data_IF_771239624446
#
_entry.id   IF_771239624446
#
_cell.length_a   1.000
_cell.length_b   1.000
_cell.length_c   1.000
_cell.angle_alpha   90.00
_cell.angle_beta   90.00
_cell.angle_gamma   90.00
#
_symmetry.space_group_name_H-M   'P 1'
#
loop_
_entity.id
_entity.type
_entity.pdbx_description
1 polymer ?
#
# COMPACT_ATOMS: atom_id res chain seq x y z
N UNK A 1 -8.61 3.03 -12.84
CA UNK A 1 -8.95 1.88 -12.12
C UNK A 1 -8.45 1.91 -10.69
N UNK A 2 -8.94 1.92 -9.34
CA UNK A 2 -8.82 2.01 -7.90
C UNK A 2 -9.05 0.77 -6.79
N UNK A 3 -8.85 1.13 -5.81
CA UNK A 3 -8.76 0.01 -4.66
C UNK A 3 -7.87 -0.19 -3.97
N UNK A 4 -7.34 -0.64 -2.59
CA UNK A 4 -6.61 -0.22 -1.75
C UNK A 4 -5.77 -1.33 -2.22
N UNK A 5 -5.99 -2.60 -2.35
CA UNK A 5 -5.20 -3.68 -2.82
C UNK A 5 -4.36 -3.53 -4.53
N UNK A 6 -5.30 -2.79 -5.02
CA UNK A 6 -4.69 -2.12 -6.71
C UNK A 6 -3.58 -1.40 -6.46
N UNK A 7 -3.90 -0.58 -5.54
CA UNK A 7 -2.59 0.42 -5.38
C UNK A 7 -1.53 -0.01 -4.96
N UNK A 8 -1.44 -1.06 -3.36
CA UNK A 8 -0.72 -1.72 -3.52
C UNK A 8 0.39 -2.80 -4.14
N UNK A 9 -0.79 -3.46 -4.88
CA UNK A 9 0.09 -3.96 -5.91
C UNK A 9 0.72 -2.87 -7.23
N UNK A 10 0.21 -1.77 -7.25
CA UNK A 10 1.15 -1.00 -8.49
C UNK A 10 2.28 -0.48 -7.59
N UNK A 11 2.08 -0.07 -6.01
CA UNK A 11 3.60 0.26 -5.67
C UNK A 11 4.75 -0.63 -5.23
N UNK A 12 4.13 -1.30 -5.10
CA UNK A 12 5.18 -3.19 -5.26
C UNK A 12 5.72 -3.00 -6.52
N UNK A 13 4.67 -3.07 -7.71
CA UNK A 13 4.81 -3.41 -9.42
C UNK A 13 5.57 -1.99 -9.58
N UNK A 14 6.21 -0.66 -9.54
CA UNK A 14 6.52 0.07 -9.60
C UNK A 14 8.31 0.16 -9.68
N UNK A 15 8.80 -0.80 -8.41
CA UNK A 15 9.68 -1.38 -7.98
C UNK A 15 9.88 -2.71 -8.14
N UNK A 16 9.26 -3.20 -9.61
CA UNK A 16 9.41 -4.99 -9.82
C UNK A 16 9.14 -4.57 -11.28
N UNK A 17 10.32 -4.48 -11.99
CA UNK A 17 10.29 -4.08 -13.78
C UNK A 17 10.81 -5.72 -13.94
N UNK A 18 9.92 -6.13 -15.12
CA UNK A 18 9.87 -7.18 -15.73
C UNK A 18 11.41 -7.99 -15.93
N UNK A 19 11.74 -8.93 -14.98
CA UNK A 19 10.98 -10.13 -14.87
C UNK A 19 10.56 -10.41 -13.60
N UNK A 20 10.96 -9.69 -12.55
CA UNK A 20 10.33 -9.19 -11.37
C UNK A 20 9.05 -8.86 -10.85
N UNK A 21 8.63 -8.20 -12.06
CA UNK A 21 7.08 -8.46 -12.46
C UNK A 21 6.11 -9.30 -11.48
N UNK A 22 6.44 -10.50 -12.26
CA UNK A 22 5.65 -11.54 -11.99
C UNK A 22 6.13 -12.09 -10.18
N UNK A 23 7.04 -11.48 -9.47
CA UNK A 23 6.87 -11.72 -8.28
C UNK A 23 5.65 -10.74 -7.09
N UNK A 24 5.27 -9.98 -7.78
CA UNK A 24 3.79 -9.49 -7.62
C UNK A 24 2.51 -10.10 -7.68
N UNK A 25 2.19 -10.35 -6.67
CA UNK A 25 0.88 -11.13 -6.79
C UNK A 25 -0.37 -10.72 -6.20
N UNK A 26 -1.84 -10.58 -6.88
CA UNK A 26 -2.89 -10.09 -6.48
C UNK A 26 -3.70 -10.21 -6.67
N UNK A 27 -5.16 -10.26 -6.39
CA UNK A 27 -6.71 -10.73 -6.92
C UNK A 27 -7.50 -9.38 -7.37
N UNK A 28 -7.87 -9.60 -8.34
CA UNK A 28 -8.84 -8.76 -9.36
C UNK A 28 -10.02 -9.43 -9.37
N UNK A 29 -11.33 -9.16 -8.83
CA UNK A 29 -12.53 -9.86 -8.74
C UNK A 29 -13.15 -8.73 -9.94
N UNK A 30 -13.49 -9.72 -10.65
CA UNK A 30 -14.44 -8.73 -12.44
C UNK A 30 -15.63 -9.02 -11.94
N UNK A 31 -16.71 -8.54 -11.66
CA UNK A 31 -18.23 -8.80 -12.20
C UNK A 31 -18.56 -8.61 -13.22
N UNK A 32 -20.10 -8.84 -13.33
CA UNK A 32 -20.56 -8.46 -14.83
C UNK A 32 -20.48 -7.91 -15.32
N UNK A 33 -19.93 -6.17 -15.20
CA UNK A 33 -19.95 -4.70 -15.26
C UNK A 33 -18.44 -4.64 -15.02
N UNK A 34 -17.61 -5.45 -15.30
CA UNK A 34 -16.40 -5.25 -15.02
C UNK A 34 -16.07 -4.47 -16.55
N UNK A 35 -15.24 -3.41 -16.30
CA UNK A 35 -15.01 -2.80 -17.98
C UNK A 35 -13.61 -3.52 -18.14
N UNK A 36 -14.08 -3.84 -19.74
CA UNK A 36 -13.12 -4.49 -20.82
C UNK A 36 -11.65 -3.80 -21.02
N UNK A 37 -12.07 -2.41 -21.03
CA UNK A 37 -10.89 -1.09 -20.63
C UNK A 37 -9.98 -1.46 -19.90
N UNK A 38 -10.58 -1.92 -18.64
CA UNK A 38 -9.04 -2.49 -17.29
C UNK A 38 -8.42 -3.28 -17.55
N UNK A 39 -8.83 -4.93 -18.66
CA UNK A 39 -7.97 -5.74 -18.54
C UNK A 39 -6.13 -5.37 -19.32
N UNK A 40 -6.28 -4.74 -20.39
CA UNK A 40 -4.92 -4.61 -21.34
C UNK A 40 -4.12 -3.96 -20.46
N UNK A 41 -4.74 -2.92 -18.81
CA UNK A 41 -3.66 -2.11 -18.26
C UNK A 41 -3.37 -2.75 -17.32
N UNK A 42 -4.28 -3.83 -16.95
CA UNK A 42 -3.90 -5.14 -15.71
C UNK A 42 -2.64 -5.62 -16.03
N UNK A 43 -3.02 -6.35 -17.81
CA UNK A 43 -2.06 -7.65 -18.25
C UNK A 43 -0.79 -6.81 -18.80
N UNK A 44 -0.66 -5.49 -19.01
CA UNK A 44 0.22 -4.49 -19.25
C UNK A 44 1.43 -4.56 -18.29
N UNK A 45 0.86 -4.76 -16.87
CA UNK A 45 1.65 -4.88 -15.79
C UNK A 45 2.43 -6.07 -15.50
N UNK A 46 2.08 -7.33 -16.59
CA UNK A 46 2.96 -8.34 -16.33
C UNK A 46 3.34 -8.70 -15.20
N UNK A 47 2.41 -8.95 -13.86
CA UNK A 47 2.14 -9.25 -12.81
C UNK A 47 1.49 -10.66 -12.50
N UNK A 48 1.82 -11.20 -11.33
CA UNK A 48 1.39 -12.82 -10.83
C UNK A 48 -0.40 -12.64 -10.63
N UNK A 49 -1.32 -11.74 -11.74
CA UNK A 49 -2.50 -10.99 -11.18
C UNK A 49 -3.45 -12.59 -11.33
N UNK A 50 -4.58 -12.88 -10.40
CA UNK A 50 -5.21 -13.58 -10.16
C UNK A 50 -6.51 -13.14 -10.59
N UNK A 51 -7.17 -12.93 -11.82
CA UNK A 51 -8.25 -12.50 -12.51
C UNK A 51 -9.58 -13.49 -12.35
N UNK A 52 -10.53 -13.14 -10.89
CA UNK A 52 -11.57 -14.18 -10.83
C UNK A 52 -12.84 -13.41 -11.45
N UNK A 53 -13.77 -14.02 -12.29
CA UNK A 53 -14.74 -13.88 -13.12
C UNK A 53 -15.89 -14.45 -12.13
N UNK A 54 -16.83 -12.95 -11.43
CA UNK A 54 -18.10 -13.91 -11.48
C UNK A 54 -19.49 -12.74 -12.14
N UNK A 55 -20.19 -13.72 -12.80
CA UNK A 55 -21.00 -13.17 -13.33
C UNK A 55 -22.37 -13.12 -12.85
N UNK A 56 -22.84 -13.38 -11.57
CA UNK A 56 -23.85 -13.14 -10.39
C UNK A 56 -24.08 -12.18 -9.83
N UNK A 57 -22.68 -11.11 -9.85
CA UNK A 57 -22.59 -9.92 -8.41
C UNK A 57 -21.75 -8.58 -9.99
N UNK A 58 -22.34 -7.99 -9.64
CA UNK A 58 -21.41 -6.34 -9.85
C UNK A 58 -20.19 -6.47 -8.91
N UNK A 59 -18.93 -5.45 -10.08
CA UNK A 59 -17.79 -5.20 -9.64
C UNK A 59 -18.10 -4.37 -8.14
N UNK A 60 -17.25 -4.78 -7.49
CA UNK A 60 -17.17 -3.58 -5.94
C UNK A 60 -16.59 -2.40 -6.62
N UNK A 61 -17.31 -1.63 -6.59
CA UNK A 61 -16.82 0.02 -6.65
C UNK A 61 -17.23 0.98 -5.69
N UNK A 62 -16.23 1.80 -5.15
CA UNK A 62 -16.16 2.76 -4.50
C UNK A 62 -16.22 3.97 -4.83
N UNK A 63 -16.93 4.85 -4.62
CA UNK A 63 -16.99 6.41 -4.41
C UNK A 63 -16.41 7.69 -3.93
N UNK A 64 -15.26 8.07 -4.33
CA UNK A 64 -14.85 9.23 -3.40
C UNK A 64 -15.86 10.22 -3.81
N UNK A 65 -15.85 11.43 -2.90
CA UNK A 65 -16.57 12.65 -3.19
C UNK A 65 -15.58 13.55 -2.21
N UNK A 66 -15.49 14.76 -2.72
CA UNK A 66 -14.70 15.88 -2.15
C UNK A 66 -15.43 16.64 -1.48
N UNK A 67 -15.60 17.83 -0.72
CA UNK A 67 -16.61 18.51 -0.18
C UNK A 67 -15.58 19.37 -0.64
N UNK A 68 -16.84 21.01 -0.32
CA UNK A 68 -16.03 22.62 -0.59
C UNK A 68 -14.63 22.51 0.13
N UNK A 69 -14.40 21.76 1.04
CA UNK A 69 -13.26 22.26 2.27
C UNK A 69 -12.09 21.32 1.86
N UNK A 70 -12.43 20.15 0.44
CA UNK A 70 -11.69 18.68 -0.48
C UNK A 70 -11.50 18.26 1.11
N UNK A 71 -12.06 17.64 1.37
CA UNK A 71 -12.28 16.76 2.32
C UNK A 71 -12.93 15.21 1.41
N UNK A 72 -12.37 14.28 1.64
CA UNK A 72 -12.48 12.93 0.74
C UNK A 72 -13.49 12.15 1.69
N UNK A 73 -14.68 12.15 1.12
CA UNK A 73 -15.59 11.29 1.65
C UNK A 73 -15.48 10.15 0.48
N UNK A 74 -15.65 8.82 1.62
CA UNK A 74 -15.80 7.96 0.29
C UNK A 74 -16.84 6.26 1.00
N UNK A 75 -17.42 5.96 0.01
CA UNK A 75 -18.70 5.33 -0.17
C UNK A 75 -18.62 3.94 -0.92
N UNK A 76 -18.86 2.67 -0.46
CA UNK A 76 -19.29 1.57 -1.57
C UNK A 76 -20.55 1.68 -2.18
N UNK A 77 -20.12 2.04 -3.83
CA UNK A 77 -21.31 1.66 -4.41
C UNK A 77 -21.92 0.46 -4.62
N UNK A 78 -21.62 -0.27 -4.61
CA UNK A 78 -21.80 -1.80 -4.85
C UNK A 78 -21.19 -2.93 -3.34
N UNK A 79 -21.97 -4.13 -3.34
CA UNK A 79 -21.39 -4.66 -2.17
C UNK A 79 -20.07 -5.59 -2.03
N UNK A 80 -19.22 -4.90 -1.38
CA UNK A 80 -17.81 -5.05 -0.99
C UNK A 80 -17.50 -6.77 -1.10
N UNK A 81 -16.49 -7.25 -1.46
CA UNK A 81 -16.86 -8.50 -1.55
C UNK A 81 -14.93 -8.49 -0.53
N UNK A 82 -14.79 -9.12 0.32
CA UNK A 82 -13.86 -9.31 1.03
C UNK A 82 -12.86 -10.66 0.61
N UNK A 83 -11.89 -10.46 0.50
CA UNK A 83 -10.56 -11.45 0.43
C UNK A 83 -10.25 -12.25 1.70
N UNK A 84 -10.13 -13.25 1.81
CA UNK A 84 -9.81 -14.20 2.77
C UNK A 84 -8.88 -15.47 2.24
N UNK A 85 -8.10 -16.39 3.31
CA UNK A 85 -7.01 -17.27 3.21
C UNK A 85 -7.55 -18.37 2.15
N UNK A 86 -9.29 -18.84 2.26
CA UNK A 86 -9.61 -19.62 1.75
C UNK A 86 -9.63 -19.53 0.24
N UNK A 87 -9.49 -18.32 0.16
CA UNK A 87 -9.56 -17.75 -1.53
C UNK A 87 -8.43 -17.98 -2.16
N UNK A 88 -7.07 -18.59 -1.25
CA UNK A 88 -5.79 -18.65 -1.80
C UNK A 88 -5.64 -20.20 -1.53
N UNK A 89 -6.32 -20.87 -1.17
CA UNK A 89 -6.56 -22.27 -0.35
C UNK A 89 -5.69 -23.35 -1.84
N UNK A 90 -6.32 -23.02 -3.51
CA UNK A 90 -5.53 -23.22 -4.77
C UNK A 90 -4.36 -22.41 -5.00
N UNK A 91 -3.73 -21.72 -4.45
CA UNK A 91 -3.12 -20.87 -4.51
C UNK A 91 -1.70 -20.68 -4.03
N UNK A 92 -0.99 -22.06 -4.14
CA UNK A 92 0.12 -22.09 -3.18
C UNK A 92 1.44 -21.10 -3.62
N UNK A 93 1.54 -20.80 -5.00
CA UNK A 93 2.56 -19.60 -4.81
C UNK A 93 2.28 -18.12 -4.11
N UNK A 94 1.07 -18.03 -3.93
CA UNK A 94 0.49 -16.84 -3.36
C UNK A 94 0.80 -16.76 -2.02
N UNK A 95 0.14 -18.14 -1.69
CA UNK A 95 0.33 -18.17 -0.05
C UNK A 95 1.75 -18.53 0.68
N UNK A 96 2.59 -18.84 -0.27
CA UNK A 96 3.88 -18.70 0.28
C UNK A 96 4.91 -17.15 0.04
N UNK A 97 4.61 -16.72 -0.47
CA UNK A 97 4.42 -14.97 -0.73
C UNK A 97 5.49 -14.52 0.27
N UNK A 98 6.82 -13.84 0.06
CA UNK A 98 7.24 -13.36 1.55
C UNK A 98 6.92 -12.15 2.11
N UNK A 99 6.22 -11.56 1.40
CA UNK A 99 5.41 -10.25 2.10
C UNK A 99 3.77 -10.51 1.93
N UNK A 100 3.15 -9.41 2.76
CA UNK A 100 1.62 -9.50 2.40
C UNK A 100 1.24 -8.39 3.39
N UNK A 101 0.59 -7.41 2.42
CA UNK A 101 -0.27 -5.92 2.42
C UNK A 101 -1.45 -6.30 3.33
N UNK A 102 -1.84 -6.07 4.06
CA UNK A 102 -3.34 -6.37 4.99
C UNK A 102 -4.24 -4.84 4.79
N UNK A 103 -5.48 -5.30 5.01
CA UNK A 103 -6.13 -3.62 5.06
C UNK A 103 -7.43 -3.83 5.77
N UNK A 104 -7.19 -3.88 7.27
CA UNK A 104 -8.50 -4.46 7.58
C UNK A 104 -8.90 -3.94 9.42
N UNK A 105 -9.80 -4.54 10.30
CA UNK A 105 -9.48 -4.21 11.32
C UNK A 105 -8.77 -5.22 12.24
N UNK A 106 -8.43 -4.35 13.35
CA UNK A 106 -7.43 -5.90 14.16
C UNK A 106 -7.71 -6.81 14.47
N UNK A 107 -8.81 -6.79 14.67
CA UNK A 107 -9.46 -8.99 15.11
C UNK A 107 -9.37 -9.64 13.55
N UNK A 108 -9.94 -8.70 12.58
CA UNK A 108 -9.43 -9.43 10.92
C UNK A 108 -7.87 -10.06 10.80
N UNK A 109 -7.31 -8.58 11.25
CA UNK A 109 -5.74 -8.88 10.74
C UNK A 109 -5.63 -10.48 11.87
N UNK A 110 -5.55 -10.39 12.72
CA UNK A 110 -5.40 -11.68 13.59
C UNK A 110 -5.80 -12.59 13.41
N UNK A 111 -7.05 -13.13 12.63
CA UNK A 111 -7.42 -14.26 12.22
C UNK A 111 -6.70 -14.61 10.94
N UNK A 112 -6.85 -13.29 10.06
CA UNK A 112 -5.95 -13.56 8.97
C UNK A 112 -4.56 -14.18 8.94
N UNK A 113 -3.85 -13.77 10.15
CA UNK A 113 -2.48 -13.79 9.80
C UNK A 113 -2.17 -15.78 10.56
N UNK A 114 -3.00 -15.61 11.41
CA UNK A 114 -3.33 -16.82 11.73
C UNK A 114 -3.53 -18.09 11.22
N UNK A 115 -4.62 -17.79 10.43
CA UNK A 115 -5.05 -18.57 8.77
C UNK A 115 -4.00 -18.83 8.14
N UNK A 116 -3.29 -17.72 7.33
CA UNK A 116 -2.01 -17.81 6.47
C UNK A 116 -1.06 -18.82 7.07
N UNK A 117 -0.49 -18.41 8.68
CA UNK A 117 0.71 -19.16 8.85
C UNK A 117 0.48 -21.04 9.47
N UNK A 118 -1.33 -20.97 9.89
CA UNK A 118 -1.68 -22.41 9.28
C UNK A 118 -1.75 -22.77 8.31
N UNK A 119 -1.92 -22.38 6.74
CA UNK A 119 -1.95 -22.89 5.56
C UNK A 119 -0.89 -22.97 4.94
N UNK A 120 0.28 -22.19 5.58
CA UNK A 120 1.47 -22.04 4.88
C UNK A 120 2.66 -23.33 5.34
N UNK A 121 2.32 -23.22 6.78
CA UNK A 121 2.41 -24.67 7.55
C UNK A 121 2.44 -26.09 7.03
N UNK A 122 1.15 -26.44 6.57
CA UNK A 122 0.73 -27.12 5.60
C UNK A 122 0.95 -27.38 4.42
N UNK A 123 1.10 -26.51 3.74
CA UNK A 123 2.41 -26.41 2.85
C UNK A 123 3.45 -27.16 2.55
N UNK A 124 4.69 -25.85 2.87
CA UNK A 124 5.76 -26.07 3.71
C UNK A 124 6.09 -26.31 5.35
N UNK A 125 6.09 -27.09 6.63
CA UNK A 125 6.70 -26.80 7.77
C UNK A 125 7.47 -25.82 8.03
N UNK A 126 8.40 -25.82 6.80
CA UNK A 126 9.97 -25.15 6.88
C UNK A 126 9.64 -23.82 6.51
N UNK A 127 9.06 -23.52 6.17
CA UNK A 127 8.33 -21.97 5.05
C UNK A 127 8.52 -20.53 6.50
N UNK A 128 9.31 -19.91 5.77
CA UNK A 128 9.54 -18.81 6.24
C UNK A 128 8.62 -17.92 7.06
N UNK A 129 8.07 -17.28 7.92
CA UNK A 129 7.34 -17.07 8.75
C UNK A 129 7.54 -15.21 7.47
N UNK A 130 6.61 -14.78 6.29
CA UNK A 130 6.10 -14.04 5.60
C UNK A 130 6.39 -12.63 6.65
N UNK A 131 6.77 -11.78 5.90
CA UNK A 131 6.33 -10.24 6.45
C UNK A 131 5.07 -9.79 6.21
N UNK A 132 4.39 -9.35 7.27
CA UNK A 132 3.25 -8.34 7.11
C UNK A 132 3.09 -7.21 7.39
N UNK A 133 2.61 -6.45 6.91
CA UNK A 133 2.59 -5.09 6.68
C UNK A 133 1.13 -4.60 7.01
N UNK A 134 0.66 -3.97 8.07
CA UNK A 134 -0.60 -3.99 8.46
C UNK A 134 -1.18 -2.23 8.10
N UNK A 135 -2.11 -1.76 7.17
CA UNK A 135 -3.29 -0.46 7.89
C UNK A 135 -3.83 -1.19 8.61
N UNK A 136 -4.57 -0.35 9.89
CA UNK A 136 -5.87 -0.13 10.40
C UNK A 136 -6.91 0.00 9.41
N UNK A 137 -8.09 -0.21 8.96
CA UNK A 137 -9.50 0.53 8.16
C UNK A 137 -9.50 1.87 9.13
N UNK A 138 -9.88 3.01 8.92
CA UNK A 138 -10.39 4.34 9.32
C UNK A 138 -11.74 4.15 10.56
N UNK A 139 -12.49 3.19 10.28
CA UNK A 139 -13.56 3.33 11.43
C UNK A 139 -12.84 2.28 12.70
N UNK A 140 -11.88 1.91 12.65
CA UNK A 140 -11.81 1.07 13.53
C UNK A 140 -10.67 2.21 14.35
N UNK A 141 -10.21 3.19 13.87
CA UNK A 141 -9.09 3.83 14.50
C UNK A 141 -9.57 5.00 15.35
N UNK A 142 -10.41 4.58 16.90
CA UNK A 142 -10.98 4.90 17.59
C UNK A 142 -10.55 4.91 18.81
N UNK A 143 -11.05 5.22 20.25
CA UNK A 143 -10.10 4.97 21.35
C UNK A 143 -10.72 3.61 21.92
N UNK A 144 -12.07 3.04 21.76
CA UNK A 144 -12.54 1.50 22.06
C UNK A 144 -11.43 0.26 21.37
N UNK A 145 -11.00 0.96 20.03
CA UNK A 145 -10.30 -0.47 19.89
C UNK A 145 -9.13 -0.60 19.81
N UNK A 146 -8.43 0.10 20.47
CA UNK A 146 -7.03 0.46 21.02
C UNK A 146 -6.97 -0.73 21.36
N UNK A 147 -7.26 -1.29 22.44
CA UNK A 147 -6.62 -2.86 22.86
C UNK A 147 -6.59 -3.38 21.67
N UNK A 148 -7.70 -3.94 20.94
CA UNK A 148 -7.67 -4.78 19.99
C UNK A 148 -6.52 -4.30 18.71
N UNK A 149 -6.01 -3.50 18.68
CA UNK A 149 -5.07 -2.90 18.00
C UNK A 149 -3.71 -3.39 18.42
N UNK A 150 -3.38 -3.03 20.01
CA UNK A 150 -2.81 -3.37 20.71
C UNK A 150 -2.02 -5.07 20.37
N UNK A 151 -3.28 -5.60 20.80
CA UNK A 151 -3.33 -7.21 20.58
C UNK A 151 -3.15 -7.95 19.03
N UNK A 152 -3.20 -7.20 18.26
CA UNK A 152 -2.62 -7.24 17.03
C UNK A 152 -0.93 -6.89 16.66
N UNK A 153 -0.71 -6.66 17.05
CA UNK A 153 0.96 -5.76 17.08
C UNK A 153 1.55 -6.99 17.11
N UNK A 154 1.60 -8.03 17.96
CA UNK A 154 2.50 -9.25 17.95
C UNK A 154 2.79 -10.24 16.39
N UNK A 155 1.25 -10.13 15.56
CA UNK A 155 1.28 -10.71 14.44
C UNK A 155 1.99 -9.99 13.50
N UNK A 156 2.08 -8.50 13.19
CA UNK A 156 2.93 -8.14 12.63
C UNK A 156 4.13 -7.15 12.30
N UNK A 157 4.41 -6.79 11.58
CA UNK A 157 6.06 -6.57 11.42
C UNK A 157 5.78 -5.00 11.47
N UNK A 158 4.89 -4.60 10.40
CA UNK A 158 4.91 -3.02 10.06
C UNK A 158 3.02 -3.28 10.18
N UNK A 159 2.96 -1.94 11.38
CA UNK A 159 1.69 -0.84 11.41
C UNK A 159 1.85 0.40 10.84
N UNK A 160 0.57 0.67 10.08
CA UNK A 160 0.89 2.15 9.32
C UNK A 160 -0.28 2.29 9.32
N UNK A 161 -0.94 3.24 10.48
CA UNK A 161 -2.00 4.03 10.87
C UNK A 161 -1.35 5.34 9.90
N UNK A 162 -2.56 5.99 9.09
CA UNK A 162 -2.32 7.25 8.79
C UNK A 162 -2.07 8.38 10.26
N UNK A 163 -1.81 9.58 10.15
CA UNK A 163 -1.67 10.47 10.89
C UNK A 163 -3.13 10.63 11.88
N UNK A 164 -4.15 11.06 11.04
CA UNK A 164 -5.39 11.43 11.46
C UNK A 164 -5.89 10.27 12.14
N UNK A 165 -5.84 9.01 11.23
CA UNK A 165 -6.14 7.94 12.17
C UNK A 165 -5.63 7.16 13.38
N UNK A 166 -4.09 7.55 13.89
CA UNK A 166 -3.37 7.62 14.86
C UNK A 166 -3.57 8.15 15.78
N UNK A 167 -4.05 9.79 15.82
CA UNK A 167 -4.24 10.52 16.53
C UNK A 167 -6.05 10.39 17.05
N UNK A 168 -6.88 9.82 15.99
CA UNK A 168 -7.81 9.42 16.35
C UNK A 168 -8.04 8.32 17.61
N UNK A 169 -7.28 7.27 17.46
CA UNK A 169 -7.11 6.41 18.53
C UNK A 169 -6.91 6.59 19.54
N UNK A 170 -5.68 7.23 19.91
CA UNK A 170 -4.96 7.78 20.78
C UNK A 170 -5.88 9.04 21.54
N UNK A 171 -6.49 9.63 21.14
CA UNK A 171 -7.60 10.95 21.60
C UNK A 171 -8.46 9.95 23.02
N UNK A 172 -8.40 10.79 23.85
CA UNK A 172 -9.56 10.53 24.64
C UNK A 172 -10.87 10.86 24.30
N UNK A 173 -12.36 10.37 24.86
CA UNK A 173 -12.92 10.44 24.18
C UNK A 173 -13.80 11.75 23.80
N UNK A 174 -13.15 12.76 24.28
CA UNK A 174 -13.74 14.29 24.68
C UNK A 174 -13.01 14.96 23.71
N UNK A 175 -12.44 14.18 22.47
CA UNK A 175 -12.16 14.92 21.29
C UNK A 175 -12.34 14.56 19.85
N UNK A 176 -13.21 13.58 20.06
CA UNK A 176 -13.86 13.01 18.89
C UNK A 176 -14.87 13.85 18.14
N UNK A 177 -14.99 14.66 18.49
CA UNK A 177 -16.85 15.84 18.04
C UNK A 177 -15.59 17.11 17.26
N UNK A 178 -14.20 17.02 16.60
CA UNK A 178 -13.87 17.57 15.90
C UNK A 178 -13.56 16.77 14.52
N UNK A 179 -14.32 17.00 13.31
CA UNK A 179 -13.88 16.38 12.42
C UNK A 179 -12.65 16.60 11.79
N UNK A 180 -11.65 17.48 12.21
CA UNK A 180 -10.81 18.23 11.86
C UNK A 180 -9.48 17.88 12.72
N UNK A 181 -8.98 16.79 12.60
CA UNK A 181 -7.53 16.64 13.52
C UNK A 181 -6.52 17.39 11.99
N UNK A 182 -5.82 18.51 12.51
CA UNK A 182 -4.91 19.04 12.27
C UNK A 182 -3.80 18.49 12.34
N UNK A 183 -2.65 18.26 11.19
CA UNK A 183 -1.21 17.66 11.10
C UNK A 183 -0.90 18.39 12.47
N UNK A 184 -0.10 17.44 13.47
CA UNK A 184 0.83 17.88 14.59
C UNK A 184 1.90 17.61 14.70
N UNK A 185 2.96 17.20 14.67
CA UNK A 185 4.59 16.57 14.49
C UNK A 185 4.45 16.05 16.05
N UNK A 186 4.49 16.98 16.92
CA UNK A 186 4.59 17.03 18.31
C UNK A 186 3.65 15.90 19.12
N UNK A 187 2.41 15.89 18.60
CA UNK A 187 1.16 15.02 18.92
C UNK A 187 1.26 13.78 18.35
N UNK A 188 1.58 13.27 17.05
CA UNK A 188 2.16 12.45 16.21
C UNK A 188 2.99 11.57 16.99
N UNK A 189 3.95 12.40 17.37
CA UNK A 189 5.45 11.59 17.83
C UNK A 189 4.93 10.82 19.06
N UNK A 190 4.08 11.87 20.20
CA UNK A 190 3.65 11.65 21.65
C UNK A 190 2.55 9.99 21.38
N UNK A 191 1.95 10.39 20.32
CA UNK A 191 0.76 9.27 20.11
C UNK A 191 1.46 7.92 19.96
N UNK A 192 2.70 7.89 18.70
CA UNK A 192 3.76 6.86 18.74
C UNK A 192 4.68 6.61 19.91
N UNK A 193 4.78 7.33 20.80
CA UNK A 193 5.69 6.97 22.09
C UNK A 193 4.45 6.30 22.63
N UNK A 194 3.49 6.60 23.38
CA UNK A 194 2.09 6.00 23.81
C UNK A 194 1.91 4.51 23.40
N UNK A 195 1.79 4.00 21.94
CA UNK A 195 1.43 2.72 21.44
C UNK A 195 2.81 1.78 21.59
N UNK A 196 4.17 2.63 21.58
CA UNK A 196 5.56 1.94 21.75
C UNK A 196 5.63 1.29 23.08
N UNK A 197 5.45 1.88 24.08
CA UNK A 197 5.16 1.83 25.90
C UNK A 197 4.17 0.93 25.67
N UNK A 198 3.38 0.70 24.87
CA UNK A 198 2.34 0.14 25.09
C UNK A 198 2.44 -1.80 25.11
N UNK A 199 3.65 -2.05 24.31
CA UNK A 199 4.81 -3.01 23.62
C UNK A 199 5.99 -3.05 24.07
N UNK A 200 6.47 -3.99 25.18
CA UNK A 200 7.95 -3.32 25.77
C UNK A 200 8.87 -4.36 24.89
N UNK A 201 8.23 -5.84 23.91
CA UNK A 201 8.59 -6.67 23.60
C UNK A 201 8.47 -6.30 21.70
N UNK A 202 9.57 -5.58 21.01
CA UNK A 202 9.14 -4.67 19.92
C UNK A 202 9.97 -5.87 18.87
N UNK A 203 8.82 -6.42 18.34
CA UNK A 203 8.98 -7.13 17.05
C UNK A 203 7.96 -6.56 15.68
N UNK A 204 7.76 -5.06 15.58
CA UNK A 204 6.78 -4.55 15.21
C UNK A 204 7.57 -2.85 15.05
N UNK A 205 7.41 -1.92 13.69
CA UNK A 205 7.92 -0.66 13.34
C UNK A 205 6.22 -0.21 13.49
N UNK A 206 5.78 0.97 13.68
CA UNK A 206 5.45 1.79 13.29
C UNK A 206 5.85 2.66 12.31
N UNK A 207 4.94 3.02 10.63
CA UNK A 207 4.87 4.01 10.11
C UNK A 207 3.76 4.61 10.07
N UNK A 208 3.89 5.83 10.42
CA UNK A 208 2.86 6.89 10.04
C UNK A 208 2.74 7.20 8.62
N UNK A 209 1.42 7.64 8.08
CA UNK A 209 1.73 8.13 6.99
C UNK A 209 1.17 9.46 7.15
N UNK A 210 2.08 10.59 6.68
CA UNK A 210 1.40 11.89 6.97
C UNK A 210 0.82 12.06 5.82
N UNK A 211 0.50 12.24 4.66
CA UNK A 211 -0.29 12.30 3.19
C UNK A 211 0.58 13.74 2.57
N UNK A 212 0.41 14.79 2.28
CA UNK A 212 0.68 15.86 2.00
C UNK A 212 1.79 16.30 2.72
N UNK A 213 1.95 16.68 4.15
CA UNK A 213 2.59 16.56 5.27
C UNK A 213 3.57 16.20 4.87
N UNK A 214 4.05 14.44 4.64
CA UNK A 214 5.25 13.73 4.35
C UNK A 214 6.02 14.24 3.13
N UNK A 215 5.38 15.34 2.38
CA UNK A 215 6.32 15.34 1.07
C UNK A 215 6.73 17.02 1.58
N UNK A 216 7.89 17.07 1.01
CA UNK A 216 8.29 18.62 0.96
C UNK A 216 7.45 19.31 0.06
N UNK A 217 7.94 20.64 0.64
CA UNK A 217 6.71 21.81 0.35
C UNK A 217 6.42 21.77 -1.35
N UNK A 218 7.55 21.95 -2.12
CA UNK A 218 8.27 22.16 -3.49
C UNK A 218 7.27 20.69 -4.30
N UNK A 219 7.42 19.89 -3.74
CA UNK A 219 6.45 18.80 -4.31
C UNK A 219 4.89 18.58 -4.06
N UNK A 220 4.13 19.37 -3.22
CA UNK A 220 3.27 19.42 -3.39
C UNK A 220 2.18 19.79 -4.45
N UNK A 221 2.70 20.47 -5.04
CA UNK A 221 2.04 21.20 -6.22
C UNK A 221 1.60 20.33 -7.21
N UNK A 222 2.15 19.10 -7.35
CA UNK A 222 2.05 18.14 -8.43
C UNK A 222 0.75 17.06 -7.33
N UNK A 223 0.42 17.33 -7.03
CA UNK A 223 -0.56 16.44 -6.24
C UNK A 223 -1.97 17.16 -6.75
N UNK A 224 -2.59 16.37 -7.38
CA UNK A 224 -4.02 15.72 -8.30
C UNK A 224 -4.77 15.26 -7.67
N UNK A 225 -4.63 14.12 -7.15
CA UNK A 225 -5.62 12.92 -6.15
C UNK A 225 -4.31 12.59 -5.39
N UNK A 226 -4.96 12.10 -3.87
CA UNK A 226 -4.13 11.43 -2.98
C UNK A 226 -4.61 9.98 -2.69
N UNK A 227 -5.72 10.01 -3.45
CA UNK A 227 -6.30 8.62 -3.37
C UNK A 227 -5.18 7.80 -3.62
N UNK A 228 -5.15 6.72 -2.83
CA UNK A 228 -4.27 5.43 -3.28
C UNK A 228 -2.50 5.67 -2.66
N UNK A 229 -2.06 6.84 -2.45
CA UNK A 229 -0.86 7.33 -2.27
C UNK A 229 -0.09 6.27 -1.41
N UNK A 230 -1.00 6.60 0.06
CA UNK A 230 -0.95 5.76 1.26
C UNK A 230 -0.76 4.15 0.73
N UNK A 231 -1.64 3.08 -0.08
CA UNK A 231 -1.57 1.89 -0.71
C UNK A 231 0.03 1.65 -1.19
N UNK A 232 -0.15 2.67 -2.32
CA UNK A 232 1.34 2.48 -3.13
C UNK A 232 2.38 2.50 -2.12
N UNK A 233 2.78 3.18 -1.14
CA UNK A 233 3.51 3.29 -0.62
C UNK A 233 3.92 2.38 0.18
N UNK A 234 2.99 1.43 0.81
CA UNK A 234 3.16 0.16 1.83
C UNK A 234 3.25 -1.09 0.81
N UNK A 235 2.63 -0.97 -0.12
CA UNK A 235 3.47 -1.95 -1.83
C UNK A 235 4.73 -1.93 -1.94
N UNK A 236 5.38 -0.44 -1.68
CA UNK A 236 6.72 -0.38 -2.39
C UNK A 236 7.64 -1.21 -1.12
N UNK A 237 6.91 -0.65 -0.02
CA UNK A 237 7.48 -1.05 1.49
C UNK A 237 8.05 -2.47 1.68
N UNK A 238 6.82 -3.05 1.47
CA UNK A 238 6.52 -4.05 1.76
C UNK A 238 7.69 -5.23 0.70
N UNK A 239 7.74 -4.66 -0.62
CA UNK A 239 8.59 -5.55 -1.52
C UNK A 239 10.04 -5.28 -1.39
N UNK A 240 10.16 -3.44 -0.61
CA UNK A 240 11.37 -3.47 -0.04
C UNK A 240 12.47 -4.01 1.00
N UNK A 241 11.53 -4.49 1.68
CA UNK A 241 11.65 -5.28 3.30
C UNK A 241 11.93 -6.43 2.53
N UNK A 242 11.15 -7.17 2.40
CA UNK A 242 11.22 -8.71 1.33
C UNK A 242 12.38 -8.89 0.84
N UNK A 243 13.36 -7.34 0.05
CA UNK A 243 14.09 -7.96 -0.59
C UNK A 243 15.65 -7.43 0.35
N UNK A 244 15.67 -7.31 1.74
CA UNK A 244 16.66 -7.25 2.50
C UNK A 244 16.96 -5.48 2.38
N UNK A 245 16.68 -4.46 1.99
CA UNK A 245 16.76 -3.32 2.21
C UNK A 245 16.17 -3.20 3.69
N UNK A 246 16.57 -1.88 4.60
CA UNK A 246 16.58 -1.60 5.98
C UNK A 246 15.44 -0.88 5.92
N UNK A 247 14.55 -0.27 6.64
CA UNK A 247 13.31 0.19 6.99
C UNK A 247 13.46 1.68 6.11
N UNK A 248 14.64 2.55 6.09
CA UNK A 248 14.63 3.88 6.54
C UNK A 248 14.96 3.96 4.24
N UNK A 249 15.38 2.87 3.81
CA UNK A 249 15.42 2.54 1.95
C UNK A 249 13.95 2.58 1.77
N UNK A 250 13.78 1.15 2.56
CA UNK A 250 12.01 1.10 1.85
C UNK A 250 11.45 1.89 1.90
N UNK A 251 11.14 2.90 3.28
CA UNK A 251 10.46 4.01 3.44
C UNK A 251 10.69 4.93 1.81
N UNK A 252 12.06 5.00 1.47
CA UNK A 252 12.49 5.83 0.03
C UNK A 252 11.65 5.15 -0.79
N UNK A 253 11.11 4.18 -0.81
CA UNK A 253 11.02 3.25 -2.01
C UNK A 253 9.55 3.88 -2.04
N UNK A 254 8.77 3.60 -0.86
CA UNK A 254 7.00 4.21 -0.28
C UNK A 254 7.24 5.47 -0.90
N UNK A 255 8.05 6.51 -0.46
CA UNK A 255 7.65 7.88 -0.78
C UNK A 255 7.23 8.01 -2.25
N UNK A 256 8.88 7.48 -2.87
CA UNK A 256 8.86 7.67 -4.83
C UNK A 256 7.81 6.58 -5.11
N UNK A 257 7.09 5.60 -4.67
CA UNK A 257 6.04 4.97 -5.39
C UNK A 257 4.88 5.87 -4.90
N UNK A 258 4.72 6.48 -4.03
CA UNK A 258 3.33 7.22 -4.04
C UNK A 258 3.00 8.57 -4.62
N UNK A 259 4.63 9.00 -4.83
CA UNK A 259 5.21 10.33 -5.37
C UNK A 259 3.84 10.11 -7.60
N UNK A 260 4.16 9.01 -7.75
CA UNK A 260 3.68 8.17 -8.99
C UNK A 260 2.22 8.56 -8.80
N UNK A 261 1.61 8.06 -8.23
CA UNK A 261 0.13 7.77 -7.97
C UNK A 261 -0.95 9.00 -7.40
N UNK A 262 -0.12 10.03 -6.76
CA UNK A 262 -0.34 11.79 -6.42
C UNK A 262 -0.98 12.58 -7.37
N UNK A 263 0.09 12.16 -8.90
CA UNK A 263 0.15 13.16 -9.96
C UNK A 263 -0.86 13.17 -11.07
N UNK A 264 -2.15 11.98 -10.60
CA UNK A 264 -3.23 11.99 -11.80
C UNK A 264 -4.40 11.38 -11.05
N UNK A 265 -5.86 11.40 -11.12
CA UNK A 265 -6.99 10.51 -10.98
C UNK A 265 -6.74 8.98 -11.59
N UNK A 266 -6.31 7.68 -10.63
CA UNK A 266 -6.73 6.75 -10.56
C UNK A 266 -4.62 6.28 -11.03
N UNK A 267 -4.56 5.49 -11.81
CA UNK A 267 -3.44 4.16 -11.65
C UNK A 267 -2.21 5.43 -12.99
N UNK A 268 -1.41 5.22 -12.56
CA UNK A 268 -0.11 5.65 -13.46
C UNK A 268 -0.31 4.60 -14.38
N UNK A 269 0.25 5.44 -15.60
CA UNK A 269 0.04 4.95 -16.98
C UNK A 269 1.69 4.41 -17.03
N UNK A 270 1.61 3.04 -17.67
CA UNK A 270 3.10 2.28 -18.34
C UNK A 270 3.00 3.06 -19.51
N UNK A 271 4.60 2.85 -20.04
CA UNK A 271 5.03 2.76 -21.12
C UNK A 271 6.24 2.60 -21.19
N UNK A 272 6.64 1.91 -22.07
CA UNK A 272 7.93 1.17 -22.38
C UNK A 272 8.79 1.81 -23.47
N UNK A 273 10.26 2.04 -23.97
CA UNK A 273 10.70 2.27 -24.58
C UNK A 273 12.05 1.96 -25.14
N UNK A 274 12.33 1.91 -26.15
CA UNK A 274 13.83 1.13 -26.83
C UNK A 274 15.15 2.31 -26.28
N UNK A 275 16.17 1.44 -26.17
CA UNK A 275 17.30 2.14 -26.07
C UNK A 275 17.37 3.51 -26.98
N UNK A 276 17.14 3.64 -28.13
CA UNK A 276 16.44 5.29 -29.25
C UNK A 276 15.79 6.02 -28.95
N UNK A 277 14.68 5.45 -27.41
CA UNK A 277 13.85 5.96 -26.67
C UNK A 277 12.38 6.46 -27.72
N UNK A 278 12.30 5.38 -28.69
CA UNK A 278 11.28 4.75 -29.25
C UNK A 278 9.86 4.47 -28.23
N UNK A 279 8.77 4.46 -28.22
CA UNK A 279 7.95 4.04 -27.99
C UNK A 279 7.83 2.10 -28.24
N UNK A 280 7.83 1.24 -27.77
CA UNK A 280 7.71 0.08 -27.94
C UNK A 280 6.65 -0.50 -26.89
N UNK A 281 6.26 -2.14 -27.99
CA UNK A 281 5.26 -2.62 -26.88
C UNK A 281 5.74 -4.02 -26.05
N UNK A 282 7.63 -4.11 -26.85
CA UNK A 282 8.31 -5.15 -26.59
C UNK A 282 8.91 -5.64 -25.25
N UNK A 283 8.43 -6.04 -24.35
CA UNK A 283 9.32 -6.39 -23.36
C UNK A 283 10.59 -7.44 -23.81
N UNK A 284 11.84 -7.00 -23.61
CA UNK A 284 13.16 -7.88 -23.76
C UNK A 284 14.16 -7.38 -22.41
N UNK A 285 14.19 -9.11 -21.72
CA UNK A 285 14.84 -9.20 -20.84
C UNK A 285 16.90 -8.63 -20.85
N UNK A 286 16.96 -8.25 -21.66
CA UNK A 286 18.55 -7.37 -21.82
C UNK A 286 19.00 -6.13 -21.44
N UNK A 287 17.63 -5.28 -20.88
CA UNK A 287 17.63 -3.74 -20.30
C UNK A 287 18.20 -2.70 -21.42
N UNK A 288 17.56 -3.71 -22.57
CA UNK A 288 17.75 -2.36 -24.11
C UNK A 288 16.13 -1.91 -24.28
N UNK A 289 15.16 -2.10 -22.85
CA UNK A 289 14.07 -1.52 -22.74
C UNK A 289 13.83 -1.02 -21.49
N UNK A 290 13.36 0.34 -21.19
CA UNK A 290 13.05 1.35 -20.08
C UNK A 290 11.67 1.36 -20.17
N UNK A 291 11.18 0.96 -18.69
CA UNK A 291 9.46 1.37 -18.21
C UNK A 291 9.34 2.70 -18.06
N UNK A 292 8.91 3.37 -17.99
CA UNK A 292 8.63 4.65 -17.90
C UNK A 292 6.81 4.98 -17.26
N UNK A 293 7.24 5.63 -16.10
CA UNK A 293 5.40 5.37 -15.28
C UNK A 293 5.42 7.09 -15.50
N UNK A 294 4.47 7.61 -16.02
CA UNK A 294 3.96 9.25 -16.38
C UNK A 294 4.75 9.58 -17.20
N UNK A 295 5.79 8.91 -18.14
CA UNK A 295 6.83 9.10 -18.63
C UNK A 295 8.13 9.45 -18.19
N UNK A 296 8.32 9.19 -16.62
CA UNK A 296 9.33 9.17 -15.89
C UNK A 296 9.73 7.35 -15.43
N UNK A 297 11.18 7.58 -15.21
CA UNK A 297 11.81 6.49 -14.87
C UNK A 297 12.05 5.97 -13.45
N UNK A 298 11.55 5.23 -12.96
CA UNK A 298 11.56 4.89 -11.54
C UNK A 298 12.49 5.26 -10.40
N UNK A 299 13.70 4.15 -11.25
CA UNK A 299 15.00 4.83 -11.11
C UNK A 299 15.47 5.87 -10.43
N UNK A 300 15.09 6.81 -11.79
CA UNK A 300 16.18 7.89 -11.71
C UNK A 300 15.03 8.56 -10.84
N UNK A 301 13.78 9.12 -10.50
CA UNK A 301 12.87 9.31 -9.91
C UNK A 301 13.55 9.41 -8.47
N UNK A 302 13.52 7.46 -8.15
CA UNK A 302 14.39 7.60 -6.35
C UNK A 302 15.78 7.60 -6.40
N UNK A 303 16.29 7.85 -7.54
CA UNK A 303 17.84 8.42 -7.29
C UNK A 303 17.70 9.79 -6.79
N UNK A 304 16.62 10.98 -7.45
CA UNK A 304 16.85 12.42 -7.23
C UNK A 304 16.22 12.23 -5.91
N UNK A 305 14.97 11.33 -5.64
CA UNK A 305 14.79 11.59 -4.30
C UNK A 305 15.87 11.15 -2.81
N UNK A 306 16.68 10.37 -3.40
CA UNK A 306 17.37 10.14 -2.46
C UNK A 306 19.11 11.11 -2.23
N UNK A 307 18.95 11.39 -3.12
CA UNK A 307 20.15 12.48 -3.61
C UNK A 307 19.78 13.66 -2.47
N UNK A 308 18.12 14.08 -2.54
CA UNK A 308 17.78 15.27 -1.77
C UNK A 308 17.85 14.90 -0.46
N UNK A 309 17.72 13.75 -0.22
CA UNK A 309 17.30 13.10 1.51
C UNK A 309 18.59 13.43 2.07
N UNK A 310 19.85 13.03 1.40
CA UNK A 310 21.09 12.71 1.55
C UNK A 310 21.38 13.68 2.23
N UNK A 311 21.46 15.20 1.21
CA UNK A 311 21.40 16.82 0.90
C UNK A 311 20.73 17.27 2.51
N UNK A 312 19.57 17.09 2.89
CA UNK A 312 18.59 17.38 4.34
C UNK A 312 19.05 16.86 5.54
N UNK A 313 19.75 15.19 5.55
CA UNK A 313 20.67 14.85 6.65
C UNK A 313 21.64 15.54 7.05
N UNK A 314 22.76 15.97 6.09
CA UNK A 314 24.18 16.66 6.07
C UNK A 314 23.65 18.41 6.54
N UNK A 315 22.96 18.98 6.53
CA UNK A 315 22.08 20.30 6.50
C UNK A 315 21.05 21.01 7.51
N UNK A 316 20.73 19.10 8.65
CA UNK A 316 19.47 19.40 9.78
C UNK A 316 20.61 19.56 10.95
#
# INVERSE_FOLDING_TARGET
MGGAGTFAALGARLFSPPPLSKRVAWIVDAGSDFPSSMIPIINDWETSVLLRINSLRLTTRGRNSYDAAQHRNFEYMTPKLTIDITDLQHQHAMLLSKSFHLICSPLRCISLVTRLLDARKQINPLAPKPLIVWEPVPDTCIPSELLNLTNCLPYVNICSPNHTELLRLISGASQVDSNEISFDPTAIEAACDQLLAAMPLQNYAFVVRSGANGYPPEQRTRVIDPTGAGNSFLGALAVGLARGLDLEEAICWGCVASSFVVEQVGVPTLSKVDSSGNKTNITIQDGSVEELWNGESVQERLHKYLSRVRDSKTHG
#
